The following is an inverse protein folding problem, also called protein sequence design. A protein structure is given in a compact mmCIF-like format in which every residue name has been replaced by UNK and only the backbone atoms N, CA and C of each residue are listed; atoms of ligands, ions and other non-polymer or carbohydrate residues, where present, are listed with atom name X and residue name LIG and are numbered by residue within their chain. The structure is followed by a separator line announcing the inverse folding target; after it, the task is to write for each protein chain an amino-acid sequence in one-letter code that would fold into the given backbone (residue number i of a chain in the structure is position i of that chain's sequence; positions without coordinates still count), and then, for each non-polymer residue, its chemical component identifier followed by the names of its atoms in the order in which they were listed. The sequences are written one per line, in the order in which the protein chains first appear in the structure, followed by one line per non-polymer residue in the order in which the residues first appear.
data_IF_187079492602
#
_entry.id   IF_187079492602
#
_cell.length_a   1.000
_cell.length_b   1.000
_cell.length_c   1.000
_cell.angle_alpha   90.00
_cell.angle_beta   90.00
_cell.angle_gamma   90.00
#
_symmetry.space_group_name_H-M   'P 1'
#
loop_
_entity.id
_entity.type
_entity.pdbx_description
1 polymer ?
#
# COMPACT_ATOMS: atom_id res chain seq x y z
N UNK A 1 -17.93 13.53 -13.65
CA UNK A 1 -17.21 12.52 -13.48
C UNK A 1 -17.22 11.65 -11.96
N UNK A 2 -16.99 10.38 -12.22
CA UNK A 2 -16.61 10.21 -10.71
C UNK A 2 -15.04 9.85 -10.48
N UNK A 3 -14.29 10.50 -9.47
CA UNK A 3 -12.83 10.55 -9.43
C UNK A 3 -12.24 9.47 -8.46
N UNK A 4 -11.80 8.58 -8.37
CA UNK A 4 -11.06 8.02 -7.99
C UNK A 4 -9.38 8.40 -6.88
N UNK A 5 -8.89 7.31 -6.41
CA UNK A 5 -7.80 7.35 -5.43
C UNK A 5 -6.60 7.72 -6.77
N UNK A 6 -6.86 7.21 -8.14
CA UNK A 6 -5.87 7.91 -9.20
C UNK A 6 -5.93 9.41 -9.39
N UNK A 7 -7.02 9.99 -9.57
CA UNK A 7 -7.00 11.29 -10.18
C UNK A 7 -6.37 12.43 -8.62
N UNK A 8 -6.98 12.08 -7.42
CA UNK A 8 -6.14 12.48 -6.22
C UNK A 8 -4.21 12.11 -6.28
N UNK A 9 -3.81 11.11 -6.75
CA UNK A 9 -2.61 11.10 -7.44
C UNK A 9 -1.78 11.72 -8.09
N UNK A 10 -2.66 11.78 -9.07
CA UNK A 10 -2.61 12.49 -10.28
C UNK A 10 -2.51 14.13 -10.34
N UNK A 11 -3.18 14.74 -9.39
CA UNK A 11 -3.51 15.94 -9.05
C UNK A 11 -1.97 16.13 -7.99
N UNK A 12 -1.83 15.69 -7.34
CA UNK A 12 -0.67 16.24 -6.39
C UNK A 12 1.08 15.36 -6.94
N UNK A 13 0.92 14.48 -7.92
CA UNK A 13 2.18 14.23 -8.84
C UNK A 13 3.03 15.51 -8.58
N UNK A 14 3.25 17.03 -8.73
CA UNK A 14 3.87 17.89 -8.88
C UNK A 14 4.78 17.91 -7.75
N UNK A 15 3.96 17.00 -6.55
CA UNK A 15 4.68 17.12 -5.05
C UNK A 15 5.59 15.79 -4.91
N UNK A 16 5.71 15.07 -6.15
CA UNK A 16 6.59 13.76 -5.72
C UNK A 16 7.71 13.89 -6.49
N UNK A 17 8.84 15.02 -5.55
CA UNK A 17 9.84 15.14 -6.37
C UNK A 17 11.39 14.40 -5.15
N UNK A 18 10.77 13.63 -4.02
CA UNK A 18 11.66 13.44 -3.09
C UNK A 18 10.85 11.73 -3.10
N UNK A 19 11.62 11.27 -2.23
CA UNK A 19 11.08 10.13 -0.99
C UNK A 19 9.74 10.18 -0.15
N UNK A 20 9.25 9.72 -0.61
CA UNK A 20 8.04 9.77 -0.21
C UNK A 20 7.17 8.44 0.05
N UNK A 21 6.18 8.71 1.50
CA UNK A 21 5.08 7.43 1.76
C UNK A 21 3.61 8.25 1.03
N UNK A 22 2.94 6.95 0.15
CA UNK A 22 1.56 6.96 -0.03
C UNK A 22 0.80 5.97 0.73
N UNK A 23 0.04 6.95 1.08
CA UNK A 23 -1.30 6.33 2.11
C UNK A 23 -2.36 6.54 1.91
N UNK A 24 -3.31 5.52 2.00
CA UNK A 24 -4.97 5.90 2.15
C UNK A 24 -4.96 6.40 3.02
N UNK A 25 -6.41 7.47 3.13
CA UNK A 25 -6.17 8.33 4.55
C UNK A 25 -7.91 7.56 5.62
N UNK A 26 -7.81 5.98 5.16
CA UNK A 26 -8.67 5.27 6.17
C UNK A 26 -7.85 4.39 6.75
N UNK A 27 -6.50 4.12 6.39
CA UNK A 27 -5.39 3.49 6.90
C UNK A 27 -4.65 4.09 8.29
N UNK A 28 -5.16 2.78 9.20
CA UNK A 28 -4.27 3.13 10.33
C UNK A 28 -3.37 2.30 11.36
N UNK A 29 -2.41 2.35 11.73
CA UNK A 29 -1.39 1.59 11.66
C UNK A 29 -0.01 2.27 12.57
N UNK A 30 0.48 1.28 13.32
CA UNK A 30 1.39 1.35 14.66
C UNK A 30 2.89 2.42 13.90
N UNK A 31 3.25 2.87 14.83
CA UNK A 31 4.45 3.94 13.86
C UNK A 31 5.96 2.78 14.04
N UNK A 32 5.72 1.95 14.19
CA UNK A 32 6.99 0.65 14.10
C UNK A 32 6.86 0.37 12.60
N UNK A 33 6.03 0.54 11.91
CA UNK A 33 5.74 -0.08 10.56
C UNK A 33 6.65 0.66 9.64
N UNK A 34 6.43 2.14 9.58
CA UNK A 34 7.27 3.27 9.33
C UNK A 34 8.76 2.81 9.36
N UNK A 35 9.06 2.74 10.72
CA UNK A 35 10.65 2.40 11.10
C UNK A 35 10.69 1.10 10.09
N UNK A 36 10.12 -0.08 10.58
CA UNK A 36 10.57 -1.21 9.48
C UNK A 36 10.46 -1.40 7.99
N UNK A 37 9.76 -0.50 7.29
CA UNK A 37 9.55 -0.38 6.03
C UNK A 37 10.83 0.77 5.40
N UNK A 38 11.12 1.98 6.63
CA UNK A 38 12.45 2.58 5.92
C UNK A 38 13.83 1.55 6.26
N UNK A 39 13.78 0.87 7.41
CA UNK A 39 15.09 0.25 7.32
C UNK A 39 15.22 -1.28 6.55
N UNK A 40 14.06 -1.42 5.64
CA UNK A 40 14.43 -3.25 5.16
C UNK A 40 14.23 -2.53 3.69
N UNK A 41 13.46 -1.36 3.06
CA UNK A 41 13.52 -0.94 1.62
C UNK A 41 14.45 -0.71 1.43
N UNK A 42 15.55 -1.31 0.43
CA UNK A 42 16.41 -0.52 -0.53
C UNK A 42 15.67 -0.26 -1.76
N UNK A 43 14.36 -0.67 -2.68
CA UNK A 43 14.31 -1.08 -3.92
C UNK A 43 13.22 0.79 -3.68
N UNK A 44 13.02 0.56 -5.15
CA UNK A 44 12.71 2.32 -5.52
C UNK A 44 11.14 2.35 -5.17
N UNK A 45 10.18 1.04 -5.13
CA UNK A 45 9.24 1.15 -5.23
C UNK A 45 8.73 -0.08 -4.21
N UNK A 46 8.26 0.02 -2.69
CA UNK A 46 8.06 -1.01 -1.79
C UNK A 46 6.42 -0.91 -1.50
N UNK A 47 6.12 -1.86 -1.65
CA UNK A 47 4.49 -2.06 -1.61
C UNK A 47 4.34 -2.68 0.11
N UNK A 48 3.68 -2.19 0.84
CA UNK A 48 3.54 -2.76 2.59
C UNK A 48 2.12 -3.66 2.13
N UNK A 49 2.96 -4.82 3.06
CA UNK A 49 2.02 -5.57 3.09
C UNK A 49 1.75 -6.86 4.41
N UNK A 50 0.61 -7.25 3.92
CA UNK A 50 0.76 -8.22 5.59
C UNK A 50 -0.07 -9.51 5.00
N UNK A 51 -0.29 -10.58 6.21
CA UNK A 51 -1.12 -12.00 5.52
C UNK A 51 -2.36 -12.11 5.94
N UNK A 52 -3.08 -12.51 5.49
CA UNK A 52 -4.25 -12.98 6.50
C UNK A 52 -4.45 -14.42 5.94
N UNK A 53 -5.09 -14.82 7.17
CA UNK A 53 -5.34 -16.57 7.13
C UNK A 53 -6.62 -16.81 6.11
N UNK A 54 -7.47 -15.95 5.25
CA UNK A 54 -8.29 -15.60 4.29
C UNK A 54 -8.50 -14.72 3.93
N UNK A 55 -8.95 -14.42 2.34
CA UNK A 55 -8.97 -13.50 1.82
C UNK A 55 -10.24 -13.29 1.41
N UNK A 56 -11.07 -11.89 0.96
CA UNK A 56 -12.26 -11.89 0.47
C UNK A 56 -12.34 -10.84 -0.84
N UNK A 57 -13.57 -10.87 -1.33
CA UNK A 57 -13.38 -10.11 -2.57
C UNK A 57 -13.12 -8.26 -2.20
N UNK A 58 -13.20 -8.17 -1.22
CA UNK A 58 -12.56 -6.69 -1.05
C UNK A 58 -11.01 -6.50 -0.84
N UNK A 59 -10.52 -7.14 -0.35
CA UNK A 59 -9.12 -7.86 0.25
C UNK A 59 -7.74 -7.58 -1.56
N UNK A 60 -6.89 -6.15 -1.11
CA UNK A 60 -6.22 -5.77 -2.22
C UNK A 60 -5.03 -6.87 -1.89
N UNK A 61 -5.44 -8.54 -2.74
CA UNK A 61 -4.77 -8.97 -2.63
C UNK A 61 -3.04 -8.67 -3.82
N UNK A 62 -1.89 -9.32 -3.12
CA UNK A 62 -1.15 -9.70 -3.88
C UNK A 62 -0.53 -11.44 -4.22
N UNK A 63 0.50 -11.21 -5.06
CA UNK A 63 1.29 -12.07 -6.02
C UNK A 63 2.75 -12.27 -5.41
N UNK A 64 3.35 -12.85 -4.94
CA UNK A 64 4.79 -12.33 -4.70
C UNK A 64 5.89 -14.01 -5.26
N UNK A 65 7.14 -13.43 -5.18
CA UNK A 65 8.27 -14.17 -6.32
C UNK A 65 9.09 -13.56 -4.86
N UNK A 66 9.45 -14.40 -3.99
CA UNK A 66 10.25 -14.22 -3.04
C UNK A 66 9.62 -12.58 -2.04
N UNK A 67 10.28 -11.59 -2.16
CA UNK A 67 10.22 -10.29 -1.87
C UNK A 67 9.53 -9.49 -2.82
N UNK A 68 9.77 -9.76 -4.63
CA UNK A 68 9.43 -9.08 -5.65
C UNK A 68 7.84 -9.23 -5.82
N UNK A 69 7.15 -8.60 -5.89
CA UNK A 69 6.08 -8.18 -6.42
C UNK A 69 5.45 -8.50 -7.69
N UNK A 70 4.57 -9.07 -7.81
CA UNK A 70 4.24 -10.25 -9.38
C UNK A 70 2.76 -9.64 -9.57
N UNK A 71 2.09 -9.44 -8.84
CA UNK A 71 0.25 -8.77 -9.46
C UNK A 71 0.02 -8.37 -7.93
N UNK A 72 -1.03 -7.40 -8.44
CA UNK A 72 -1.62 -6.59 -6.93
C UNK A 72 -3.29 -5.92 -7.34
N UNK A 73 -3.82 -6.95 -6.66
CA UNK A 73 -5.64 -6.71 -7.54
C UNK A 73 -6.31 -7.14 -6.38
N UNK A 74 -8.05 -6.66 -6.17
CA UNK A 74 -9.07 -7.13 -6.26
C UNK A 74 -8.92 -8.80 -6.70
N UNK A 75 -8.91 -8.90 -7.71
CA UNK A 75 -9.12 -9.86 -9.09
C UNK A 75 -8.30 -11.01 -9.02
N UNK A 76 -7.06 -10.74 -7.88
CA UNK A 76 -6.80 -12.39 -7.58
C UNK A 76 -7.17 -13.68 -7.29
N UNK A 77 -7.22 -14.37 -7.71
CA UNK A 77 -7.53 -15.81 -7.05
C UNK A 77 -6.84 -15.79 -6.32
N UNK A 78 -7.51 -16.45 -4.70
CA UNK A 78 -7.40 -17.01 -3.42
C UNK A 78 -6.27 -18.04 -3.51
N UNK A 79 -6.31 -18.47 -4.29
CA UNK A 79 -4.90 -20.28 -4.24
C UNK A 79 -3.49 -19.07 -5.42
N UNK A 80 -3.51 -17.53 -5.53
CA UNK A 80 -2.49 -17.15 -6.16
C UNK A 80 -2.59 -16.08 -5.43
N UNK A 81 -2.48 -16.01 -4.09
CA UNK A 81 -2.73 -14.98 -3.47
C UNK A 81 -1.39 -15.21 -1.88
N UNK A 82 -0.32 -14.43 -2.28
CA UNK A 82 0.28 -14.38 -0.89
C UNK A 82 0.11 -13.63 0.37
N UNK A 83 -0.44 -12.88 -0.15
CA UNK A 83 -1.07 -11.31 1.15
C UNK A 83 -1.55 -10.26 0.71
N UNK A 84 -1.93 -9.69 1.05
CA UNK A 84 -2.89 -8.06 1.40
C UNK A 84 -1.99 -6.74 1.25
N UNK A 85 -2.02 -5.82 0.46
CA UNK A 85 -1.74 -4.74 0.08
C UNK A 85 -2.22 -3.95 1.16
N UNK A 86 -1.74 -3.00 2.13
CA UNK A 86 -2.09 -2.61 3.70
C UNK A 86 -2.14 -0.96 3.22
N UNK A 87 -2.19 -0.80 2.13
CA UNK A 87 -2.87 0.86 1.47
C UNK A 87 -1.33 2.28 1.88
N UNK A 88 -0.37 1.15 1.96
CA UNK A 88 1.07 2.03 2.27
C UNK A 88 1.96 1.51 1.21
N UNK A 89 2.75 2.39 0.30
CA UNK A 89 3.32 2.25 -0.66
C UNK A 89 4.35 3.58 -0.15
N UNK A 90 6.16 2.50 -0.38
CA UNK A 90 7.34 3.23 -0.31
C UNK A 90 7.94 3.79 -1.20
N UNK A 91 8.36 5.08 -2.24
CA UNK A 91 8.64 5.39 -2.95
C UNK A 91 10.37 5.99 -2.51
N UNK A 92 11.58 5.75 -3.16
CA UNK A 92 12.78 5.73 -2.80
C UNK A 92 13.54 5.96 -4.03
N UNK A 93 14.56 7.46 -4.78
CA UNK A 93 15.18 7.06 -5.21
C UNK A 93 14.32 7.55 -6.56
N UNK A 94 14.55 6.47 -7.27
CA UNK A 94 13.96 6.93 -8.67
C UNK A 94 12.63 6.44 -8.73
N UNK A 95 11.82 5.37 -7.46
CA UNK A 95 10.59 5.33 -7.08
C UNK A 95 9.63 6.59 -7.56
N UNK A 96 9.99 7.89 -7.28
CA UNK A 96 8.77 8.77 -7.25
C UNK A 96 8.82 9.39 -8.62
N UNK A 97 9.72 9.18 -9.47
CA UNK A 97 9.95 9.47 -11.02
C UNK A 97 8.98 8.08 -11.95
N UNK A 98 9.11 6.94 -11.84
CA UNK A 98 8.60 6.26 -12.04
C UNK A 98 6.76 5.91 -11.63
N UNK A 99 6.90 6.83 -10.42
CA UNK A 99 5.07 6.06 -10.49
C UNK A 99 4.36 7.42 -10.92
N UNK A 100 5.05 8.71 -11.11
CA UNK A 100 4.90 10.01 -11.66
C UNK A 100 4.38 9.50 -13.55
N UNK A 101 5.75 8.96 -13.82
CA UNK A 101 5.42 8.76 -15.13
C UNK A 101 4.14 7.79 -15.61
N UNK A 102 4.03 6.28 -14.54
CA UNK A 102 2.72 5.57 -14.59
C UNK A 102 1.34 6.41 -14.27
N UNK A 103 1.68 7.20 -13.66
CA UNK A 103 0.12 8.18 -13.20
C UNK A 103 -0.04 9.28 -14.86
N UNK A 104 0.72 9.39 -15.24
CA UNK A 104 0.74 10.45 -16.71
C UNK A 104 0.27 9.48 -17.43
N UNK A 105 0.62 8.18 -18.34
CA UNK A 105 0.58 6.91 -18.89
C UNK A 105 -1.00 6.74 -18.49
N UNK A 106 -1.93 6.24 -17.19
CA UNK A 106 -2.92 6.14 -16.78
C UNK A 106 -3.78 7.12 -17.42
N UNK A 107 -3.45 8.46 -16.83
CA UNK A 107 -4.66 9.46 -17.22
C UNK A 107 -4.13 10.08 -18.97
N UNK A 108 -3.52 9.16 -19.56
CA UNK A 108 -3.52 8.94 -21.09
C UNK A 108 -4.59 8.25 -21.62
N UNK A 109 -4.98 7.41 -20.87
CA UNK A 109 -5.08 6.25 -21.57
C UNK A 109 -6.61 6.37 -21.18
N UNK A 110 -7.87 6.58 -22.43
CA UNK A 110 -9.20 6.42 -22.17
C UNK A 110 -9.88 5.72 -21.71
N UNK A 111 -9.53 4.54 -21.76
CA UNK A 111 -9.95 3.51 -20.89
C UNK A 111 -9.66 3.35 -19.37
N UNK A 112 -9.35 4.50 -19.01
CA UNK A 112 -8.94 4.38 -17.54
C UNK A 112 -9.75 5.13 -16.51
N UNK A 113 -11.47 5.41 -16.74
CA UNK A 113 -11.84 6.18 -16.46
C UNK A 113 -12.19 5.39 -15.25
N UNK A 114 -11.91 4.16 -14.58
CA UNK A 114 -12.50 2.90 -13.56
C UNK A 114 -10.76 2.76 -13.04
N UNK A 115 -9.84 3.48 -13.40
CA UNK A 115 -8.51 2.67 -12.50
C UNK A 115 -7.97 3.42 -11.35
N UNK A 116 -7.25 2.39 -10.48
CA UNK A 116 -7.15 2.78 -8.87
C UNK A 116 -5.49 3.19 -9.01
N UNK A 117 -5.04 3.72 -8.14
CA UNK A 117 -3.36 4.19 -7.99
C UNK A 117 -2.70 2.89 -8.09
N UNK A 118 -3.48 1.47 -7.33
CA UNK A 118 -2.89 0.35 -7.34
C UNK A 118 -2.69 -0.46 -8.74
N UNK A 119 -3.58 -0.20 -9.62
CA UNK A 119 -3.24 -0.24 -11.57
C UNK A 119 -1.88 -0.02 -12.13
N UNK A 120 -1.42 1.10 -11.37
CA UNK A 120 -0.05 1.97 -12.28
C UNK A 120 0.80 1.25 -11.67
N UNK A 121 0.91 0.49 -10.29
CA UNK A 121 1.61 -0.15 -8.79
C UNK A 121 1.17 -1.87 -9.87
N UNK A 122 0.33 -2.39 -10.68
CA UNK A 122 0.59 -3.36 -11.46
C UNK A 122 1.29 -3.49 -12.57
N UNK A 123 0.87 -2.03 -13.05
CA UNK A 123 2.02 -1.71 -14.60
C UNK A 123 3.06 -1.74 -14.57
N UNK A 124 4.28 -1.69 -13.46
CA UNK A 124 5.32 -1.03 -12.79
C UNK A 124 5.99 -2.57 -12.50
N UNK A 125 4.92 -3.79 -12.07
CA UNK A 125 5.39 -5.05 -12.07
C UNK A 125 6.94 -5.96 -12.47
N UNK A 126 6.33 -5.93 -14.05
CA UNK A 126 7.13 -6.53 -14.90
C UNK A 126 8.52 -5.46 -15.78
N UNK A 127 8.68 -4.36 -14.69
CA UNK A 127 10.15 -3.42 -14.81
C UNK A 127 11.11 -4.16 -13.45
N UNK A 128 10.53 -5.16 -13.26
CA UNK A 128 11.16 -5.67 -11.79
C UNK A 128 11.99 -4.56 -10.70
N UNK A 129 11.01 -3.58 -10.41
CA UNK A 129 11.58 -2.33 -9.55
C UNK A 129 10.48 -2.05 -8.06
N UNK A 130 9.29 -2.76 -8.39
CA UNK A 130 8.53 -3.35 -7.41
C UNK A 130 8.74 -4.36 -6.39
N UNK A 131 8.72 -4.21 -4.78
CA UNK A 131 9.10 -5.17 -3.92
C UNK A 131 8.50 -4.94 -2.75
N UNK A 132 8.26 -5.72 -2.13
CA UNK A 132 7.18 -5.69 -0.87
C UNK A 132 8.30 -5.91 0.83
N UNK A 133 7.55 -5.27 1.79
CA UNK A 133 7.58 -5.10 3.04
C UNK A 133 6.64 -5.81 3.65
N UNK A 134 6.16 -6.86 4.52
CA UNK A 134 5.34 -7.28 5.68
C UNK A 134 5.76 -6.72 6.70
N UNK A 135 4.78 -6.48 6.91
CA UNK A 135 4.67 -5.86 8.23
C UNK A 135 3.75 -6.89 9.18
N UNK A 136 4.25 -8.25 9.14
CA UNK A 136 3.81 -9.42 9.64
C UNK A 136 4.20 -9.20 11.19
N UNK A 137 3.20 -9.30 12.15
CA UNK A 137 3.39 -9.01 13.70
C UNK A 137 3.53 -7.91 14.11
N UNK A 138 3.07 -6.67 13.17
CA UNK A 138 2.71 -5.03 13.20
C UNK A 138 0.97 -5.04 12.97
N UNK A 139 0.59 -3.95 14.15
CA UNK A 139 -0.72 -3.76 13.87
C UNK A 139 -1.17 -2.82 12.71
N UNK A 140 -1.75 -2.56 11.79
CA UNK A 140 -2.86 -2.08 10.93
C UNK A 140 -4.07 -2.42 10.68
N UNK A 141 -5.21 -1.60 9.96
CA UNK A 141 -6.38 -1.67 9.75
C UNK A 141 -6.97 -0.85 8.76
N UNK A 142 -8.29 -0.88 8.31
CA UNK A 142 -8.30 0.11 7.34
C UNK A 142 -9.77 0.42 7.95
N UNK A 143 -10.71 1.57 7.93
CA UNK A 143 -11.98 2.41 8.59
C UNK A 143 -12.71 2.39 7.64
N UNK A 144 -13.75 1.75 6.93
CA UNK A 144 -14.49 1.98 6.12
C UNK A 144 -15.55 2.81 6.43
N UNK A 145 -16.46 1.42 7.64
CA UNK A 145 -17.38 1.66 7.55
C UNK A 145 -17.67 1.71 9.01
N UNK A 146 -18.91 2.17 9.90
CA UNK A 146 -18.73 2.57 10.69
C UNK A 146 -18.30 1.38 12.32
N UNK A 147 -18.77 -0.32 11.84
CA UNK A 147 -18.41 -1.33 12.19
C UNK A 147 -17.00 -1.31 12.34
N UNK A 148 -16.26 -0.56 11.95
CA UNK A 148 -14.41 -1.00 11.85
C UNK A 148 -14.11 -0.28 13.13
N UNK A 149 -14.71 1.43 13.90
CA UNK A 149 -14.22 1.93 14.62
C UNK A 149 -13.92 1.15 16.16
N UNK A 150 -14.86 0.07 16.25
CA UNK A 150 -14.51 -0.60 17.53
C UNK A 150 -12.92 -1.49 17.44
N UNK A 151 -12.50 -2.01 15.79
CA UNK A 151 -11.11 -3.08 15.79
C UNK A 151 -10.43 -1.33 15.79
N UNK A 152 -10.59 -0.21 15.40
CA UNK A 152 -9.30 0.76 15.29
C UNK A 152 -9.50 1.14 16.62
N UNK A 153 -10.21 1.31 17.63
CA UNK A 153 -10.41 1.78 19.03
C UNK A 153 -9.41 0.67 19.89
N UNK A 154 -9.23 -0.60 19.58
CA UNK A 154 -8.88 -1.67 20.13
C UNK A 154 -7.41 -1.46 19.85
N UNK A 155 -7.04 -1.49 18.64
CA UNK A 155 -5.56 -1.32 17.85
C UNK A 155 -4.67 -0.12 18.38
N UNK A 156 -5.43 1.14 18.31
CA UNK A 156 -5.02 2.37 19.08
C UNK A 156 -4.55 1.67 20.84
N UNK A 157 -5.81 1.15 21.22
CA UNK A 157 -5.31 0.82 22.81
C UNK A 157 -4.32 0.28 22.60
N UNK A 158 -4.06 -0.73 22.04
CA UNK A 158 -3.11 -1.80 22.56
C UNK A 158 -1.48 -1.39 21.90
N UNK A 159 -1.76 -0.37 21.13
CA UNK A 159 -0.75 0.47 21.08
C UNK A 159 -0.14 1.46 21.88
N UNK A 160 -0.78 2.35 22.56
CA UNK A 160 -0.50 3.10 23.54
C UNK A 160 0.12 2.46 24.87
N UNK A 161 -0.60 1.06 25.12
CA UNK A 161 -0.41 0.37 26.19
C UNK A 161 1.32 0.36 26.21
N UNK A 162 1.26 -0.69 24.71
CA UNK A 162 3.17 -0.80 24.30
C UNK A 162 4.26 0.74 24.66
N UNK A 163 3.87 1.61 24.08
CA UNK A 163 4.33 2.58 24.07
C UNK A 163 4.61 3.19 25.73
N UNK A 164 3.92 3.17 26.61
CA UNK A 164 3.62 3.32 27.45
C UNK A 164 5.19 2.34 28.70
N UNK A 165 4.88 0.99 28.37
CA UNK A 165 5.84 0.06 28.77
C UNK A 165 7.03 0.40 28.41
N UNK A 166 7.77 0.57 27.14
CA UNK A 166 8.66 1.08 26.34
C UNK A 166 9.35 2.29 26.93
N UNK A 167 8.58 2.94 27.60
CA UNK A 167 8.92 4.53 28.61
C UNK A 167 9.43 4.18 29.70
N UNK A 168 9.04 2.77 30.40
CA UNK A 168 9.42 2.75 31.96
C UNK A 168 10.61 1.20 32.06
#
# INVERSE_FOLDING_TARGET
AETDNLVSCWIAREEMNEDFFLLNGDTLFEVAVVGRVLSKSAHPVTVVTTYKPHYDADDMKVTLEGQRLINIGKDIEPEKTDGESVGMIFFRGEGPALFRQGLERAMGDPSSSRKWYLSVIRDLCPTMKVWTCSIEGLRSCEVDYPADLKSAEHMLSACMEESVAERR
#
